data_IF_266836846973
#
_entry.id   IF_266836846973
#
_cell.length_a   1.000
_cell.length_b   1.000
_cell.length_c   1.000
_cell.angle_alpha   90.00
_cell.angle_beta   90.00
_cell.angle_gamma   90.00
#
_symmetry.space_group_name_H-M   'P 1'
#
loop_
_entity.id
_entity.type
_entity.pdbx_description
1 polymer ?
#
# COMPACT_ATOMS: atom_id res chain seq x y z
N UNK A 1 -11.22 4.35 7.30
CA UNK A 1 -9.52 4.93 8.26
C UNK A 1 -8.91 3.45 7.89
N UNK A 2 -7.75 3.47 7.26
CA UNK A 2 -6.89 2.87 7.07
C UNK A 2 -5.81 2.38 7.71
N UNK A 3 -5.08 1.29 7.85
CA UNK A 3 -3.46 1.40 8.78
C UNK A 3 -2.57 0.96 8.18
N UNK A 4 -1.69 1.42 7.91
CA UNK A 4 -0.22 1.71 7.08
C UNK A 4 0.90 1.20 8.08
N UNK A 5 1.69 0.41 7.71
CA UNK A 5 2.87 -0.55 8.13
C UNK A 5 2.51 -0.89 9.51
N UNK A 6 1.61 -0.79 9.88
CA UNK A 6 1.18 -0.68 11.84
C UNK A 6 1.25 0.59 12.53
N UNK A 7 1.84 1.47 11.95
CA UNK A 7 2.03 2.77 12.27
C UNK A 7 1.37 3.89 11.84
N UNK A 8 0.94 4.73 10.55
CA UNK A 8 0.04 5.48 10.22
C UNK A 8 -1.11 4.87 10.24
N UNK A 9 -1.98 5.94 10.52
CA UNK A 9 -3.70 5.83 10.10
C UNK A 9 -3.92 7.14 9.48
N UNK A 10 -4.61 6.67 8.39
CA UNK A 10 -5.58 7.75 7.58
C UNK A 10 -6.96 7.79 7.16
N UNK A 11 -7.40 8.80 6.93
CA UNK A 11 -8.56 8.76 6.45
C UNK A 11 -8.89 8.09 4.93
N UNK A 12 -9.59 7.40 4.95
CA UNK A 12 -9.85 6.37 3.57
C UNK A 12 -10.87 7.45 3.57
N UNK A 13 -10.73 7.09 1.43
CA UNK A 13 -11.98 7.58 0.63
C UNK A 13 -11.96 6.94 -0.11
N UNK A 14 -12.92 6.91 -0.77
CA UNK A 14 -13.62 6.34 -2.12
C UNK A 14 -12.81 6.13 -2.98
N UNK A 15 -12.37 5.02 -3.58
CA UNK A 15 -12.01 4.84 -5.01
C UNK A 15 -9.90 5.18 -4.66
N UNK A 16 -10.09 5.05 -3.36
CA UNK A 16 -8.01 5.14 -2.97
C UNK A 16 -7.76 3.90 -3.44
N UNK A 17 -6.86 4.11 -5.00
CA UNK A 17 -6.20 2.93 -5.38
C UNK A 17 -4.78 2.57 -4.05
N UNK A 18 -3.85 1.20 -4.42
CA UNK A 18 -2.78 1.14 -4.17
C UNK A 18 -1.80 2.39 -4.36
N UNK A 19 -1.93 2.40 -6.09
CA UNK A 19 -0.96 3.34 -6.36
C UNK A 19 -1.03 4.83 -5.96
N UNK A 20 -2.23 5.46 -5.40
CA UNK A 20 -2.47 6.50 -4.96
C UNK A 20 -2.16 6.76 -3.91
N UNK A 21 -2.04 5.45 -2.58
CA UNK A 21 -1.91 5.58 -1.72
C UNK A 21 -0.51 5.54 -1.44
N UNK A 22 0.63 4.86 -2.75
CA UNK A 22 1.91 4.76 -2.78
C UNK A 22 2.21 6.24 -2.67
N UNK A 23 1.85 6.94 -3.88
CA UNK A 23 2.14 7.91 -4.13
C UNK A 23 2.06 9.29 -3.19
N UNK A 24 0.96 9.17 -1.88
CA UNK A 24 0.61 10.41 -0.88
C UNK A 24 1.53 9.97 0.11
N UNK A 25 2.53 8.91 0.28
CA UNK A 25 3.03 8.67 1.12
C UNK A 25 4.40 8.37 0.58
N UNK A 26 4.69 9.43 -0.58
CA UNK A 26 6.04 9.86 -1.36
C UNK A 26 7.17 8.08 -1.62
N UNK A 27 6.06 6.58 -1.52
CA UNK A 27 6.71 5.47 -1.77
C UNK A 27 7.39 5.54 -3.07
N UNK A 28 8.23 6.17 -3.56
CA UNK A 28 9.04 6.48 -5.04
C UNK A 28 9.82 4.88 -5.26
N UNK A 29 10.27 4.21 -4.69
CA UNK A 29 11.07 3.08 -5.11
C UNK A 29 10.49 2.16 -5.94
N UNK A 30 11.19 1.40 -6.16
CA UNK A 30 10.98 0.59 -7.54
C UNK A 30 10.68 -0.84 -7.28
N UNK A 31 11.19 -1.24 -5.48
CA UNK A 31 11.57 -2.66 -5.17
C UNK A 31 10.57 -2.55 -4.15
N UNK A 32 9.01 -2.29 -4.12
CA UNK A 32 8.00 -2.48 -3.07
C UNK A 32 7.04 -3.92 -3.17
N UNK A 33 7.07 -4.69 -2.25
CA UNK A 33 5.69 -5.07 -1.85
C UNK A 33 4.81 -4.51 -1.01
N UNK A 34 3.17 -4.64 -1.70
CA UNK A 34 2.55 -4.05 -1.02
C UNK A 34 1.23 -5.44 -0.86
N UNK A 35 1.08 -5.21 0.34
CA UNK A 35 0.20 -6.38 1.25
C UNK A 35 -1.30 -5.56 1.45
N UNK A 36 -2.41 -6.18 1.69
CA UNK A 36 -3.66 -5.59 1.98
C UNK A 36 -4.29 -6.74 2.50
N UNK A 37 -4.42 -6.60 4.20
CA UNK A 37 -5.17 -7.78 4.56
C UNK A 37 -4.51 -8.91 4.72
N UNK A 38 -3.35 -9.05 4.32
CA UNK A 38 -2.54 -10.38 4.01
C UNK A 38 -2.16 -10.33 2.88
N UNK A 39 -2.82 -10.17 2.12
CA UNK A 39 -3.08 -10.43 0.64
C UNK A 39 -2.10 -10.13 -0.33
N UNK A 40 -0.71 -10.25 -0.81
CA UNK A 40 0.06 -9.75 -2.00
C UNK A 40 -0.59 -9.03 -3.00
N UNK A 41 -0.35 -7.62 -3.46
CA UNK A 41 -1.07 -7.19 -4.52
C UNK A 41 0.16 -6.91 -5.08
N UNK A 42 -0.08 -7.16 -6.77
CA UNK A 42 0.84 -7.57 -7.77
C UNK A 42 1.03 -6.13 -8.10
N UNK A 43 2.46 -5.80 -8.73
CA UNK A 43 2.49 -4.14 -9.18
C UNK A 43 1.63 -4.08 -10.32
N UNK A 44 1.29 -4.52 -11.01
CA UNK A 44 -0.04 -4.15 -12.20
C UNK A 44 -1.20 -3.90 -11.49
N UNK A 45 -1.05 -4.54 -10.10
CA UNK A 45 -2.46 -4.27 -10.34
C UNK A 45 -2.72 -2.91 -9.51
N UNK A 46 -1.56 -2.52 -8.81
CA UNK A 46 -1.59 -1.27 -8.28
C UNK A 46 -2.37 -0.41 -8.41
N UNK A 47 -2.21 0.28 -9.36
CA UNK A 47 -3.08 1.45 -10.07
C UNK A 47 -4.38 1.31 -10.26
N UNK A 48 -5.54 -0.06 -10.21
CA UNK A 48 -6.90 -0.66 -10.41
C UNK A 48 -7.37 -1.33 -9.46
N UNK A 49 -6.60 -1.93 -8.37
CA UNK A 49 -6.79 -2.49 -6.97
C UNK A 49 -7.28 -1.57 -5.84
N UNK A 50 -8.51 -1.44 -5.60
CA UNK A 50 -8.73 -0.35 -4.81
C UNK A 50 -8.74 -1.12 -2.65
N UNK A 51 -8.25 0.09 -2.35
CA UNK A 51 -7.69 -0.22 -0.72
C UNK A 51 -9.19 -0.35 -0.15
N UNK A 52 -9.57 -1.24 0.34
CA UNK A 52 -11.21 -1.62 1.14
C UNK A 52 -11.04 -0.72 2.44
N UNK A 53 -11.93 0.21 3.00
CA UNK A 53 -11.70 0.91 4.21
C UNK A 53 -11.87 -0.37 5.11
N UNK A 54 -11.14 0.67 6.41
CA UNK A 54 -10.77 -0.56 7.43
C UNK A 54 -9.41 -1.60 7.51
N UNK A 55 -8.68 -0.94 5.87
CA UNK A 55 -7.74 -2.02 5.97
C UNK A 55 -6.45 -2.19 6.72
N UNK A 56 -5.81 -2.94 6.58
CA UNK A 56 -4.32 -2.89 6.80
C UNK A 56 -3.33 -3.39 5.64
N UNK A 57 -2.63 -1.93 5.62
CA UNK A 57 -1.89 -2.35 4.32
C UNK A 57 -0.29 -2.24 4.52
N UNK A 58 0.04 -2.92 4.36
CA UNK A 58 2.22 -3.40 4.92
C UNK A 58 2.54 -2.87 3.29
N UNK A 59 3.24 -2.00 3.38
CA UNK A 59 4.16 -1.64 2.51
C UNK A 59 5.85 -1.69 2.48
N UNK A 60 6.36 -2.88 2.31
CA UNK A 60 7.62 -3.51 2.13
C UNK A 60 8.65 -3.00 1.32
N UNK A 61 9.53 -2.18 1.23
CA UNK A 61 10.98 -1.94 0.68
C UNK A 61 12.14 -3.16 0.64
N UNK A 62 12.07 -3.60 -0.56
CA UNK A 62 12.65 -4.79 -0.89
C UNK A 62 14.26 -4.15 -0.61
N UNK A 63 15.34 -4.35 0.43
CA UNK A 63 16.72 -4.02 0.30
C UNK A 63 17.35 -5.28 -0.23
N UNK A 64 18.46 -5.34 -1.10
CA UNK A 64 18.91 -6.39 -1.21
C UNK A 64 20.32 -6.66 0.24
N UNK A 65 20.37 -7.23 0.61
CA UNK A 65 20.99 -7.70 1.56
C UNK A 65 22.06 -8.06 1.28
N UNK A 66 23.49 -7.46 1.68
CA UNK A 66 24.85 -7.78 1.49
C UNK A 66 25.30 -8.28 3.00
#
# INVERSE_FOLDING_TARGET
MIRVNNRDEIEWEEGLTVSNLLTRFGYTFVHIIVKINGEVIPREAHATHTVPDGADVRVIHLIAGG
#
